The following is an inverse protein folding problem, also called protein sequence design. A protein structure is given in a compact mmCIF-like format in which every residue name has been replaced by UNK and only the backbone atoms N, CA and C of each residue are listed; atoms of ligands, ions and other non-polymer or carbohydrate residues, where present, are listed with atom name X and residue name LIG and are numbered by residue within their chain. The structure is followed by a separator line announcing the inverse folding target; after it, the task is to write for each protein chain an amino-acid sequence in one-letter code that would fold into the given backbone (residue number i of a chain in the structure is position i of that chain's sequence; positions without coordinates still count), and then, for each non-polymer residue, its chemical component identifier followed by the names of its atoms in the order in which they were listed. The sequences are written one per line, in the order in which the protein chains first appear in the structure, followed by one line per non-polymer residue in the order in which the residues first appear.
data_IF_269695362931
#
_entry.id   IF_269695362931
#
_cell.length_a   1.000
_cell.length_b   1.000
_cell.length_c   1.000
_cell.angle_alpha   90.00
_cell.angle_beta   90.00
_cell.angle_gamma   90.00
#
_symmetry.space_group_name_H-M   'P 1'
#
loop_
_entity.id
_entity.type
_entity.pdbx_description
1 polymer ?
#
# COMPACT_ATOMS: atom_id res chain seq x y z
N UNK A 1 -14.86 -13.75 15.37
CA UNK A 1 -14.46 -14.20 14.39
C UNK A 1 -14.46 -12.91 13.13
N UNK A 2 -13.71 -13.04 12.13
CA UNK A 2 -13.72 -12.19 11.35
C UNK A 2 -14.96 -11.44 10.59
N UNK A 3 -15.32 -10.43 10.55
CA UNK A 3 -16.97 -10.01 9.54
C UNK A 3 -16.53 -10.18 7.96
N UNK A 4 -15.23 -9.96 7.60
CA UNK A 4 -14.85 -10.57 6.04
C UNK A 4 -15.54 -9.07 5.75
N UNK A 5 -15.35 -8.00 6.01
CA UNK A 5 -16.24 -6.52 4.85
C UNK A 5 -14.93 -6.20 3.78
N UNK A 6 -14.18 -6.91 3.93
CA UNK A 6 -13.76 -6.67 2.06
C UNK A 6 -14.53 -7.40 1.31
N UNK A 7 -14.83 -8.16 1.86
CA UNK A 7 -15.78 -8.83 0.30
C UNK A 7 -17.41 -8.49 0.90
N UNK A 8 -17.31 -7.07 1.54
CA UNK A 8 -18.72 -6.92 1.07
C UNK A 8 -18.90 -5.99 -0.63
N UNK A 9 -19.91 -5.33 -1.17
CA UNK A 9 -20.24 -4.79 -2.23
C UNK A 9 -19.62 -3.60 -2.28
N UNK A 10 -20.19 -2.76 -1.37
CA UNK A 10 -19.14 -1.43 -0.88
C UNK A 10 -17.61 -1.32 -0.64
N UNK A 11 -16.98 -2.11 -0.21
CA UNK A 11 -15.77 -2.59 -0.62
C UNK A 11 -15.59 -3.07 -1.88
N UNK A 12 -15.74 -3.90 -2.25
CA UNK A 12 -15.26 -4.32 -3.64
C UNK A 12 -15.68 -3.05 -4.87
N UNK A 13 -16.59 -2.46 -4.67
CA UNK A 13 -16.32 -0.79 -5.67
C UNK A 13 -15.00 -0.25 -5.49
N UNK A 14 -14.89 -0.13 -4.10
CA UNK A 14 -13.27 0.70 -3.31
C UNK A 14 -12.31 -0.07 -4.59
N UNK A 15 -11.67 -1.40 -3.99
CA UNK A 15 -10.99 -2.73 -4.67
C UNK A 15 -11.82 -3.61 -4.66
N UNK A 16 -11.66 -3.88 -6.39
CA UNK A 16 -12.25 -4.90 -6.48
C UNK A 16 -11.33 -6.28 -6.48
N UNK A 17 -10.23 -6.55 -5.95
CA UNK A 17 -9.34 -7.50 -5.57
C UNK A 17 -9.69 -7.94 -4.07
N UNK A 18 -10.46 -7.13 -3.77
CA UNK A 18 -11.49 -7.50 -2.28
C UNK A 18 -10.06 -7.88 -1.42
N UNK A 19 -9.15 -7.08 -1.33
CA UNK A 19 -8.04 -7.33 -0.32
C UNK A 19 -7.75 -5.48 0.66
N UNK A 20 -6.82 -6.11 1.80
CA UNK A 20 -6.97 -4.71 2.18
C UNK A 20 -5.08 -4.79 2.23
N UNK A 21 -4.31 -4.09 2.43
CA UNK A 21 -4.60 -2.61 2.50
C UNK A 21 -5.49 -1.69 1.55
N UNK A 22 -5.64 -0.37 1.60
CA UNK A 22 -6.16 0.22 0.51
C UNK A 22 -6.18 1.86 0.87
N UNK A 23 -5.26 2.78 0.31
CA UNK A 23 -5.60 4.45 0.81
C UNK A 23 -6.28 4.62 -0.43
N UNK A 24 -7.68 5.76 -0.12
CA UNK A 24 -7.76 6.61 -0.48
C UNK A 24 -7.77 7.61 -0.35
N UNK A 25 -7.33 8.72 -2.09
CA UNK A 25 -6.65 9.81 -1.78
C UNK A 25 -8.13 11.05 -1.60
N UNK A 26 -7.66 12.55 -1.03
CA UNK A 26 -8.29 13.35 -1.14
C UNK A 26 -9.31 13.49 -2.75
N UNK A 27 -8.48 13.08 -3.95
CA UNK A 27 -9.22 13.32 -5.30
C UNK A 27 -10.14 12.14 -5.37
N UNK A 28 -10.24 11.14 -4.41
CA UNK A 28 -11.17 9.93 -4.56
C UNK A 28 -10.37 8.42 -5.76
N UNK A 29 -8.93 9.06 -5.87
CA UNK A 29 -8.31 7.96 -6.25
C UNK A 29 -8.13 6.91 -5.02
N UNK A 30 -8.09 5.46 -5.47
CA UNK A 30 -7.55 4.53 -4.59
C UNK A 30 -6.28 3.82 -5.08
N UNK A 31 -5.19 3.85 -3.91
CA UNK A 31 -3.91 2.80 -4.16
C UNK A 31 -4.32 2.02 -3.15
N UNK A 32 -4.57 0.53 -3.73
CA UNK A 32 -4.01 -1.31 -3.78
C UNK A 32 -3.01 -1.24 -3.42
N UNK A 33 -2.20 -2.80 -2.61
CA UNK A 33 -1.44 -3.16 -2.45
C UNK A 33 -0.20 -2.45 -1.50
N UNK A 34 0.34 -2.55 -0.21
CA UNK A 34 0.98 -2.34 0.65
C UNK A 34 2.22 -1.79 0.00
N UNK A 35 2.86 -2.23 -0.92
CA UNK A 35 4.26 -2.19 -1.47
C UNK A 35 3.52 -0.31 -2.51
N UNK A 36 2.81 -0.71 -2.56
CA UNK A 36 2.08 0.70 -3.44
C UNK A 36 2.05 2.00 -2.79
N UNK A 37 1.34 1.66 -1.88
CA UNK A 37 0.87 2.72 -0.61
C UNK A 37 2.48 2.95 -0.36
N UNK A 38 3.16 2.18 0.44
CA UNK A 38 4.58 2.80 1.00
C UNK A 38 5.09 3.80 -0.11
N UNK A 39 5.29 3.18 -1.37
CA UNK A 39 5.75 3.69 -2.17
C UNK A 39 4.60 5.80 -2.60
N UNK A 40 3.80 5.24 -2.26
CA UNK A 40 3.24 6.82 -2.23
C UNK A 40 3.72 7.67 -1.07
N UNK A 41 3.90 7.34 0.11
CA UNK A 41 4.24 7.75 1.44
C UNK A 41 5.74 8.16 1.46
N UNK A 42 7.00 7.28 0.79
CA UNK A 42 8.10 7.98 0.59
C UNK A 42 7.73 8.74 -0.63
N UNK A 43 7.12 8.99 -1.43
CA UNK A 43 7.74 10.30 -2.36
C UNK A 43 7.34 11.62 -1.66
N UNK A 44 5.97 11.87 -0.81
CA UNK A 44 5.38 12.59 -0.19
C UNK A 44 5.35 12.93 1.43
N UNK A 45 5.71 11.54 1.50
CA UNK A 45 5.71 12.07 3.24
C UNK A 45 7.73 11.68 3.43
N UNK A 46 8.95 11.97 3.41
CA UNK A 46 9.99 11.00 3.00
C UNK A 46 10.39 10.52 4.32
N UNK A 47 10.10 11.50 5.34
CA UNK A 47 10.50 10.88 6.98
C UNK A 47 9.49 10.26 7.33
N UNK A 48 9.29 9.61 8.23
CA UNK A 48 10.73 8.45 8.64
C UNK A 48 10.74 7.37 7.07
N UNK A 49 11.71 7.54 6.35
CA UNK A 49 12.06 6.70 5.08
C UNK A 49 11.02 4.79 5.53
N UNK A 50 10.54 4.68 4.48
CA UNK A 50 9.61 3.46 4.41
C UNK A 50 10.37 2.58 3.98
N UNK A 51 11.31 2.72 2.98
CA UNK A 51 11.28 1.97 1.69
C UNK A 51 13.16 2.04 1.73
N UNK A 52 14.05 2.63 2.60
CA UNK A 52 15.22 2.99 3.48
C UNK A 52 15.75 4.14 2.66
N UNK A 53 16.85 4.87 3.13
CA UNK A 53 17.49 5.66 3.08
C UNK A 53 18.39 5.95 2.34
N UNK A 54 19.39 4.62 2.33
CA UNK A 54 20.64 4.94 1.24
C UNK A 54 19.98 3.33 -0.19
N UNK A 55 20.85 3.91 -1.35
CA UNK A 55 21.09 2.77 -2.15
C UNK A 55 21.14 1.56 -1.74
N UNK A 56 21.52 1.24 -0.94
CA UNK A 56 22.09 -0.36 -0.02
C UNK A 56 20.65 -0.84 0.44
N UNK A 57 19.71 -0.25 1.38
CA UNK A 57 18.80 -0.70 1.74
C UNK A 57 17.42 -0.17 1.04
N UNK A 58 17.55 0.67 0.00
CA UNK A 58 16.30 0.11 -0.73
C UNK A 58 16.28 -0.87 -1.89
N UNK A 59 17.91 -1.49 -2.19
CA UNK A 59 17.89 -2.70 -3.03
C UNK A 59 17.47 -3.91 -1.86
N UNK A 60 18.24 -3.94 -0.80
CA UNK A 60 17.46 -5.07 0.41
C UNK A 60 15.72 -4.93 0.48
N UNK A 61 15.52 -4.03 1.26
CA UNK A 61 13.75 -3.84 1.02
C UNK A 61 13.12 -4.35 -0.35
N UNK A 62 13.50 -3.86 -1.43
CA UNK A 62 12.97 -4.77 -2.29
C UNK A 62 13.58 -5.73 -3.13
N UNK A 63 14.32 -6.29 -2.51
CA UNK A 63 14.96 -8.14 -2.60
C UNK A 63 13.75 -8.80 -1.78
N UNK A 64 13.38 -8.21 -0.41
CA UNK A 64 12.71 -9.05 0.42
C UNK A 64 11.08 -9.16 -0.28
N UNK A 65 11.21 -7.71 -0.83
CA UNK A 65 9.25 -7.99 -1.32
C UNK A 65 9.09 -8.73 -2.30
N UNK A 66 10.28 -9.40 -3.10
CA UNK A 66 10.14 -10.13 -4.06
C UNK A 66 10.45 -11.70 -3.63
N UNK A 67 10.27 -11.86 -2.69
CA UNK A 67 10.75 -13.21 -1.92
C UNK A 67 9.09 -14.01 -1.01
#
# INVERSE_FOLDING_TARGET
MFKGEQYSEDFTKLNPLKAVPCLELDDGAVISEAVAIARYFEATQPEPSLLGKTPKDQALVAMWQRR
#
